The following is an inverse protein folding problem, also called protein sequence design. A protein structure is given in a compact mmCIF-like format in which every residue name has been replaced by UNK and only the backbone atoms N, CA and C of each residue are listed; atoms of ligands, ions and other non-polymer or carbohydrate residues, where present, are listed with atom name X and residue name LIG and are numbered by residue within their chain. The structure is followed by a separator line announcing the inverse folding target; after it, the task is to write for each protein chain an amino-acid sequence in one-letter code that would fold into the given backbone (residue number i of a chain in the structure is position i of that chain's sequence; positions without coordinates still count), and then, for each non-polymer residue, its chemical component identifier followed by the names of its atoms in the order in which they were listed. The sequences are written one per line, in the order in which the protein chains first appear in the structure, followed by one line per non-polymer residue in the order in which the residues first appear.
data_IF_421070554001
#
_entry.id   IF_421070554001
#
_cell.length_a   1.000
_cell.length_b   1.000
_cell.length_c   1.000
_cell.angle_alpha   90.00
_cell.angle_beta   90.00
_cell.angle_gamma   90.00
#
_symmetry.space_group_name_H-M   'P 1'
#
loop_
_entity.id
_entity.type
_entity.pdbx_description
1 polymer ?
#
# COMPACT_ATOMS: atom_id res chain seq x y z
N UNK A 1 -31.42 25.67 5.17
CA UNK A 1 -30.39 24.73 4.44
C UNK A 1 -28.75 25.19 4.70
N UNK A 2 -28.62 25.19 5.99
CA UNK A 2 -27.29 25.74 6.74
C UNK A 2 -26.01 24.90 6.87
N UNK A 3 -25.10 24.81 5.82
CA UNK A 3 -23.79 24.50 5.91
C UNK A 3 -23.72 22.82 6.13
N UNK A 4 -22.57 22.38 4.95
CA UNK A 4 -21.76 21.59 4.53
C UNK A 4 -20.54 21.87 3.18
N UNK A 5 -19.96 23.17 3.88
CA UNK A 5 -18.57 23.82 3.51
C UNK A 5 -17.68 22.84 4.41
N UNK A 6 -18.13 21.68 4.63
CA UNK A 6 -16.85 21.24 5.56
C UNK A 6 -15.58 21.66 5.30
N UNK A 7 -14.88 21.67 5.92
CA UNK A 7 -13.37 22.95 5.83
C UNK A 7 -12.68 21.59 5.02
N UNK A 8 -11.86 21.90 3.88
CA UNK A 8 -10.97 21.24 3.26
C UNK A 8 -9.67 21.21 3.58
N UNK A 9 -9.71 21.10 4.97
CA UNK A 9 -8.05 21.17 5.88
C UNK A 9 -7.41 20.14 4.94
N UNK A 10 -6.97 20.19 4.42
CA UNK A 10 -5.75 18.74 3.29
C UNK A 10 -5.12 18.47 4.01
N UNK A 11 -5.19 17.01 4.25
CA UNK A 11 -4.19 15.92 5.04
C UNK A 11 -2.71 16.01 4.91
N UNK A 12 -1.82 16.39 5.98
CA UNK A 12 -0.74 16.36 5.48
C UNK A 12 0.08 15.10 5.14
N UNK A 13 1.42 15.17 4.50
CA UNK A 13 1.58 14.33 3.54
C UNK A 13 2.84 13.79 3.93
N UNK A 14 3.56 12.56 3.94
CA UNK A 14 4.26 12.01 4.91
C UNK A 14 5.98 12.41 4.26
N UNK A 15 6.02 12.91 2.69
CA UNK A 15 7.18 13.58 2.22
C UNK A 15 6.91 14.99 3.33
N UNK A 16 6.44 15.76 2.76
CA UNK A 16 6.33 17.37 2.95
C UNK A 16 6.02 17.28 4.65
N UNK A 17 5.96 16.67 6.00
CA UNK A 17 5.62 16.68 7.44
C UNK A 17 6.77 17.07 7.39
N UNK A 18 7.29 17.84 8.69
CA UNK A 18 8.22 17.62 9.38
C UNK A 18 8.23 16.75 10.54
N UNK A 19 9.12 16.21 10.56
CA UNK A 19 9.27 14.53 11.81
C UNK A 19 8.94 15.15 12.91
N UNK A 20 9.12 15.84 13.55
CA UNK A 20 8.80 17.16 14.92
C UNK A 20 7.38 17.54 15.58
N UNK A 21 6.86 17.87 14.45
CA UNK A 21 5.40 18.41 14.39
C UNK A 21 4.35 17.85 15.01
N UNK A 22 3.56 18.78 16.22
CA UNK A 22 3.31 18.36 17.04
C UNK A 22 1.93 17.25 16.56
N UNK A 23 1.65 17.85 15.67
CA UNK A 23 0.38 16.35 15.22
C UNK A 23 0.96 15.19 15.01
N UNK A 24 1.96 14.77 15.03
CA UNK A 24 3.13 13.53 15.27
C UNK A 24 3.08 13.30 16.56
N UNK A 25 3.22 13.66 17.46
CA UNK A 25 3.89 13.32 18.77
C UNK A 25 3.09 12.56 19.51
N UNK A 26 3.09 11.35 19.92
CA UNK A 26 2.53 10.31 21.03
C UNK A 26 1.80 10.11 20.62
N UNK A 27 1.32 10.20 18.67
CA UNK A 27 -0.33 9.86 18.23
C UNK A 27 -0.74 8.38 17.67
N UNK A 28 -2.01 8.21 17.26
CA UNK A 28 -1.90 6.84 16.55
C UNK A 28 -2.07 7.77 15.13
N UNK A 29 -1.02 7.53 13.90
CA UNK A 29 -0.65 7.69 12.79
C UNK A 29 -1.87 6.54 11.94
N UNK A 30 -2.52 6.75 11.00
CA UNK A 30 -2.61 6.64 9.74
C UNK A 30 -1.93 6.97 8.61
N UNK A 31 -1.55 6.44 7.64
CA UNK A 31 -0.08 6.73 6.58
C UNK A 31 -1.35 5.89 5.38
N UNK A 32 -2.25 6.67 4.48
CA UNK A 32 -3.18 6.35 3.71
C UNK A 32 -2.36 6.68 2.36
N UNK A 33 -2.56 5.82 1.35
CA UNK A 33 -2.61 6.23 0.26
C UNK A 33 -3.23 7.73 -0.32
N UNK A 34 -2.92 8.37 -1.31
CA UNK A 34 -3.46 9.98 -1.37
C UNK A 34 -4.64 9.77 -2.28
N UNK A 35 -4.78 8.70 -3.18
CA UNK A 35 -6.15 8.34 -3.72
C UNK A 35 -7.19 7.84 -3.25
N UNK A 36 -7.02 7.14 -1.81
CA UNK A 36 -8.09 6.75 -0.84
C UNK A 36 -9.13 7.47 -0.58
N UNK A 37 -8.90 9.07 -0.47
CA UNK A 37 -10.19 9.65 0.44
C UNK A 37 -10.82 10.20 -1.28
N UNK A 38 -10.39 9.74 -2.30
CA UNK A 38 -11.48 10.00 -3.57
C UNK A 38 -11.78 8.61 -3.91
N UNK A 39 -10.93 7.34 -3.73
CA UNK A 39 -11.54 6.17 -4.36
C UNK A 39 -12.64 5.54 -3.07
N UNK A 40 -12.27 6.08 -1.80
CA UNK A 40 -13.14 5.61 -0.93
C UNK A 40 -13.67 6.00 0.38
N UNK A 41 -14.38 7.59 0.26
CA UNK A 41 -14.07 9.05 1.29
C UNK A 41 -15.29 8.28 2.67
N UNK A 42 -15.69 7.07 2.35
CA UNK A 42 -16.18 6.72 3.67
C UNK A 42 -15.67 5.88 4.52
N UNK A 43 -14.62 4.58 3.95
CA UNK A 43 -13.59 4.19 4.38
C UNK A 43 -12.49 4.63 5.10
N UNK A 44 -12.09 5.88 4.00
CA UNK A 44 -11.17 6.37 4.35
C UNK A 44 -11.33 7.55 5.88
N UNK A 45 -12.72 8.06 5.90
CA UNK A 45 -13.05 8.59 6.93
C UNK A 45 -13.02 7.91 8.51
N UNK A 46 -13.91 6.61 8.25
CA UNK A 46 -13.91 5.68 9.32
C UNK A 46 -12.62 5.23 10.05
N UNK A 47 -11.39 5.43 8.95
CA UNK A 47 -10.13 5.00 9.39
C UNK A 47 -9.22 5.55 10.06
N UNK A 48 -9.31 7.22 9.38
CA UNK A 48 -8.72 8.52 9.88
C UNK A 48 -9.19 8.82 11.27
N UNK A 49 -10.63 8.25 11.86
CA UNK A 49 -11.20 8.68 12.85
C UNK A 49 -10.13 8.19 14.30
N UNK A 50 -10.37 9.58 14.93
CA UNK A 50 -9.20 9.22 16.45
C UNK A 50 -7.64 9.40 15.43
N UNK A 51 -7.50 9.21 14.49
CA UNK A 51 -5.78 9.39 14.29
C UNK A 51 -5.69 10.70 13.80
N UNK A 52 -4.16 10.78 13.61
CA UNK A 52 -3.74 11.97 12.42
C UNK A 52 -3.10 11.45 11.32
N UNK A 53 -4.08 11.05 10.32
CA UNK A 53 -3.69 10.85 8.83
C UNK A 53 -2.69 11.58 8.01
N UNK A 54 -2.12 11.13 7.23
CA UNK A 54 -1.20 11.68 6.56
C UNK A 54 -1.21 10.80 5.35
N UNK A 55 -1.07 11.71 4.07
CA UNK A 55 -1.20 10.93 2.64
C UNK A 55 0.03 10.73 2.22
N UNK A 56 0.20 9.59 1.59
CA UNK A 56 1.01 9.20 0.69
C UNK A 56 1.17 8.53 -0.60
N UNK A 57 1.85 9.16 -1.54
CA UNK A 57 2.03 8.05 -3.26
C UNK A 57 3.52 8.36 -3.72
N UNK A 58 3.63 7.16 -3.40
CA UNK A 58 5.01 6.61 -4.14
C UNK A 58 5.67 6.95 -5.11
N UNK A 59 4.31 7.01 -6.31
CA UNK A 59 4.49 7.62 -7.62
C UNK A 59 4.84 8.81 -7.84
N UNK A 60 4.80 9.76 -6.76
CA UNK A 60 4.46 10.88 -6.60
C UNK A 60 5.65 11.46 -5.98
N UNK A 61 5.84 10.83 -4.88
CA UNK A 61 6.82 11.56 -3.62
C UNK A 61 8.55 10.54 -4.07
N UNK A 62 9.63 10.81 -2.93
CA UNK A 62 10.62 10.12 -3.09
C UNK A 62 10.11 8.63 -2.70
N UNK A 63 11.07 7.30 -3.45
CA UNK A 63 11.37 5.92 -3.25
C UNK A 63 11.75 5.54 -1.78
N UNK A 64 12.07 7.16 -0.82
CA UNK A 64 12.73 6.83 0.54
C UNK A 64 12.08 6.87 1.45
N UNK A 65 10.64 6.66 1.54
CA UNK A 65 9.93 6.67 2.49
C UNK A 65 10.20 5.90 4.01
N UNK A 66 10.73 4.88 4.00
CA UNK A 66 11.44 4.25 4.65
C UNK A 66 12.17 5.44 5.80
N UNK A 67 13.05 6.36 5.09
CA UNK A 67 14.04 7.51 5.68
C UNK A 67 13.24 7.97 6.39
N UNK A 68 12.07 8.38 5.86
CA UNK A 68 11.01 9.35 6.38
C UNK A 68 10.03 8.60 7.25
N UNK A 69 9.63 7.98 7.38
CA UNK A 69 9.28 6.87 8.46
C UNK A 69 9.74 6.66 9.59
N UNK A 70 11.30 6.01 9.70
CA UNK A 70 11.87 5.80 10.15
C UNK A 70 12.21 7.02 11.40
N UNK A 71 12.19 8.36 10.43
CA UNK A 71 12.69 9.19 10.96
C UNK A 71 11.37 10.24 12.02
N UNK A 72 10.48 9.61 11.14
CA UNK A 72 9.16 9.77 12.70
C UNK A 72 8.68 9.33 13.50
N UNK A 73 9.15 8.16 13.49
CA UNK A 73 9.02 7.23 14.88
C UNK A 73 10.02 7.26 15.73
N UNK A 74 11.40 8.05 15.07
CA UNK A 74 12.61 8.15 16.30
C UNK A 74 12.37 9.38 16.95
N UNK A 75 11.37 10.65 16.22
CA UNK A 75 11.20 12.16 16.60
C UNK A 75 10.41 12.28 17.28
N UNK A 76 9.05 11.86 16.73
CA UNK A 76 7.98 11.58 17.55
C UNK A 76 7.13 10.70 18.24
N UNK A 77 7.81 9.69 17.88
CA UNK A 77 7.68 8.75 19.37
C UNK A 77 5.81 8.03 19.03
N UNK A 78 5.18 8.04 17.47
CA UNK A 78 3.93 7.78 17.51
C UNK A 78 3.49 6.54 17.95
N UNK A 79 2.48 6.41 18.65
CA UNK A 79 1.77 5.44 19.33
C UNK A 79 1.32 3.74 18.91
N UNK A 80 0.92 3.91 17.33
CA UNK A 80 0.73 3.09 16.37
C UNK A 80 1.05 3.79 15.23
N UNK A 81 1.01 2.60 13.92
CA UNK A 81 1.13 3.28 12.61
C UNK A 81 0.13 2.44 12.08
N UNK A 82 -0.65 3.03 11.31
CA UNK A 82 -1.59 1.77 10.71
C UNK A 82 -1.30 2.51 8.76
N UNK A 83 -0.93 1.46 8.38
CA UNK A 83 -0.44 1.68 6.76
C UNK A 83 -1.41 1.36 5.82
N UNK A 84 -2.21 2.07 5.04
CA UNK A 84 -3.56 1.42 4.41
C UNK A 84 -3.21 2.18 2.66
N UNK A 85 -3.48 1.09 2.16
CA UNK A 85 -3.45 1.66 0.44
C UNK A 85 -4.33 0.85 -0.60
N UNK A 86 -4.19 1.23 -1.52
CA UNK A 86 -5.12 0.30 -2.66
C UNK A 86 -4.57 -0.66 -3.05
N UNK A 87 -4.76 -1.96 -3.06
CA UNK A 87 -4.28 -3.19 -3.76
C UNK A 87 -4.10 -3.08 -4.68
N UNK A 88 -2.73 -4.04 -5.09
CA UNK A 88 -2.44 -4.14 -6.84
C UNK A 88 -1.80 -3.12 -7.35
N UNK A 89 -1.49 -1.97 -6.88
CA UNK A 89 -0.26 -0.52 -7.26
C UNK A 89 0.84 -1.29 -6.74
N UNK A 90 1.51 -1.50 -8.11
CA UNK A 90 3.20 -1.66 -7.91
C UNK A 90 3.87 -0.34 -6.76
N UNK A 91 3.44 0.55 -6.97
CA UNK A 91 3.89 2.14 -5.96
C UNK A 91 3.37 1.95 -4.44
N UNK A 92 2.47 1.38 -4.24
CA UNK A 92 1.46 1.59 -3.00
C UNK A 92 2.11 0.19 -1.96
N UNK A 93 2.63 -0.86 -2.93
CA UNK A 93 3.37 -1.87 -2.21
C UNK A 93 4.62 -1.32 -1.34
N UNK A 94 5.13 -0.32 -1.85
CA UNK A 94 6.27 -0.13 -1.17
C UNK A 94 6.23 1.00 -0.07
N UNK A 95 5.44 1.67 0.03
CA UNK A 95 4.71 2.31 1.43
C UNK A 95 4.85 1.19 2.25
N UNK A 96 4.61 -0.18 2.20
CA UNK A 96 4.53 -1.39 3.30
C UNK A 96 5.83 -1.53 3.41
N UNK A 97 6.61 -2.05 2.54
CA UNK A 97 7.82 -2.55 2.60
C UNK A 97 8.89 -1.35 3.47
N UNK A 98 8.50 -0.01 3.01
CA UNK A 98 9.04 0.89 3.71
C UNK A 98 9.01 1.31 5.16
N UNK A 99 7.79 0.90 5.70
CA UNK A 99 7.02 0.74 7.22
C UNK A 99 8.18 -0.77 8.11
N UNK A 100 8.19 -1.65 7.25
CA UNK A 100 8.93 -2.30 7.70
C UNK A 100 10.17 -2.11 8.07
N UNK A 101 10.88 -1.43 6.91
CA UNK A 101 12.34 -1.06 6.28
C UNK A 101 12.51 -0.27 7.51
N UNK A 102 11.76 0.57 8.24
CA UNK A 102 11.53 1.66 8.97
C UNK A 102 12.08 1.20 10.72
N UNK A 103 11.40 -0.07 10.78
CA UNK A 103 11.82 -1.18 12.12
C UNK A 103 13.34 -1.49 12.03
N UNK A 104 14.25 -2.15 10.40
CA UNK A 104 15.16 -2.47 10.37
C UNK A 104 16.56 -1.11 10.60
N UNK A 105 15.82 0.21 10.03
CA UNK A 105 16.96 1.12 10.55
C UNK A 105 16.86 1.31 11.97
N UNK A 106 16.05 1.34 12.70
CA UNK A 106 15.71 1.71 13.90
C UNK A 106 15.89 0.42 14.67
N UNK A 107 16.35 -0.50 14.33
CA UNK A 107 16.60 -1.56 15.69
C UNK A 107 15.94 -1.61 16.35
N UNK A 108 14.08 -1.64 16.28
CA UNK A 108 13.09 -1.30 17.23
C UNK A 108 12.14 -2.19 16.75
N UNK A 109 11.00 -2.66 17.44
CA UNK A 109 9.70 -3.19 16.34
C UNK A 109 8.85 -2.07 16.54
N UNK A 110 7.93 -1.58 15.85
CA UNK A 110 6.89 -0.31 15.83
C UNK A 110 5.74 -1.48 15.77
N UNK A 111 4.84 -1.00 16.77
CA UNK A 111 3.37 -1.27 16.75
C UNK A 111 2.80 -0.68 15.03
N UNK A 112 2.84 -1.51 14.15
CA UNK A 112 1.95 -1.09 13.33
C UNK A 112 1.10 -2.27 12.67
N UNK A 113 0.02 -1.90 12.03
CA UNK A 113 -0.75 -2.56 11.04
C UNK A 113 -0.74 -2.20 9.53
N UNK A 114 -0.52 -3.29 8.94
CA UNK A 114 -0.92 -3.20 7.12
C UNK A 114 -2.15 -3.06 6.88
N UNK A 115 -2.59 -2.74 5.77
CA UNK A 115 -3.93 -3.18 5.05
C UNK A 115 -4.06 -2.50 3.97
N UNK A 116 -4.47 -3.09 3.01
CA UNK A 116 -4.91 -2.58 1.60
C UNK A 116 -6.48 -3.03 1.36
N UNK A 117 -6.79 -2.24 0.78
CA UNK A 117 -8.30 -1.60 -0.36
C UNK A 117 -8.27 -2.33 -1.16
N UNK A 118 -8.74 -3.85 -1.07
CA UNK A 118 -9.05 -4.49 -2.68
C UNK A 118 -9.87 -3.77 -3.36
N UNK A 119 -9.90 -4.09 -4.96
CA UNK A 119 -10.76 -3.20 -5.79
C UNK A 119 -11.25 -1.76 -5.59
N UNK A 120 -10.69 -1.21 -4.27
CA UNK A 120 -11.49 0.16 -4.02
C UNK A 120 -12.65 0.08 -2.77
N UNK A 121 -12.54 -1.78 -2.40
CA UNK A 121 -13.92 -1.57 -1.74
C UNK A 121 -14.40 -2.39 -0.33
N UNK A 122 -13.20 -3.45 -0.68
CA UNK A 122 -12.33 -4.53 0.63
C UNK A 122 -11.63 -4.19 1.72
N UNK A 123 -11.40 -3.72 2.44
CA UNK A 123 -10.70 -3.64 3.21
C UNK A 123 -10.26 -4.92 4.19
N UNK A 124 -8.51 -5.56 3.56
CA UNK A 124 -7.90 -6.46 4.20
C UNK A 124 -6.62 -6.25 5.02
N UNK A 125 -6.56 -6.84 6.33
CA UNK A 125 -5.04 -7.02 6.78
C UNK A 125 -4.47 -7.81 6.31
N UNK A 126 -2.94 -7.21 6.37
CA UNK A 126 -2.09 -7.95 5.67
C UNK A 126 -0.76 -8.26 6.78
N UNK A 127 0.02 -9.13 7.12
CA UNK A 127 0.94 -9.56 7.59
C UNK A 127 2.00 -8.82 7.18
N UNK A 128 2.70 -8.45 8.28
CA UNK A 128 4.10 -7.82 7.87
C UNK A 128 5.18 -8.57 7.45
N UNK A 129 5.37 -10.03 7.80
CA UNK A 129 5.82 -11.29 7.00
C UNK A 129 5.33 -10.93 5.42
N UNK A 130 4.00 -11.25 5.03
CA UNK A 130 3.37 -11.25 3.64
C UNK A 130 4.27 -9.92 3.26
N UNK A 131 3.99 -8.61 3.61
CA UNK A 131 5.25 -7.97 2.85
C UNK A 131 6.69 -8.19 2.64
N UNK A 132 7.28 -8.77 3.53
CA UNK A 132 8.95 -9.00 3.54
C UNK A 132 8.54 -10.13 2.50
N UNK A 133 7.94 -11.09 2.18
CA UNK A 133 7.56 -12.56 1.35
C UNK A 133 7.74 -11.72 -0.12
N UNK A 134 6.97 -10.38 0.17
CA UNK A 134 6.54 -10.18 -1.70
C UNK A 134 7.98 -9.64 -1.80
N UNK A 135 8.98 -9.24 -1.32
CA UNK A 135 9.86 -8.92 -1.58
C UNK A 135 11.17 -9.85 -2.09
N UNK A 136 10.79 -11.02 -2.05
CA UNK A 136 11.83 -12.22 -2.67
C UNK A 136 11.06 -12.78 -3.37
N UNK A 137 11.24 -12.41 -4.14
CA UNK A 137 10.32 -12.87 -5.55
C UNK A 137 10.95 -14.84 -6.02
N UNK A 138 11.83 -15.07 -5.45
CA UNK A 138 12.38 -16.25 -5.65
C UNK A 138 11.65 -17.42 -4.55
N UNK A 139 10.62 -16.78 -3.35
CA UNK A 139 9.90 -17.37 -2.70
C UNK A 139 8.68 -17.45 -3.09
N UNK A 140 8.33 -16.03 -3.67
CA UNK A 140 6.45 -15.91 -4.19
C UNK A 140 6.66 -16.71 -5.37
N UNK A 141 7.30 -17.15 -6.70
CA UNK A 141 7.64 -18.16 -7.17
C UNK A 141 7.65 -19.09 -6.75
N UNK A 142 8.29 -20.06 -5.98
CA UNK A 142 8.00 -21.35 -5.02
C UNK A 142 6.84 -21.27 -4.73
N UNK A 143 5.85 -20.28 -4.04
CA UNK A 143 4.43 -20.47 -3.74
C UNK A 143 3.15 -20.87 -4.88
N UNK A 144 3.79 -19.61 -5.79
CA UNK A 144 3.17 -19.96 -6.93
C UNK A 144 2.83 -21.36 -7.89
N UNK A 145 4.30 -21.92 -7.45
CA UNK A 145 4.43 -23.48 -7.89
C UNK A 145 3.49 -24.50 -7.22
N UNK A 146 3.47 -24.08 -5.38
CA UNK A 146 2.86 -25.41 -5.01
C UNK A 146 1.65 -24.92 -4.63
N UNK A 147 1.45 -23.68 -4.82
CA UNK A 147 -0.31 -23.29 -4.86
C UNK A 147 -0.73 -22.61 -6.66
N UNK A 148 -0.75 -22.92 -7.73
CA UNK A 148 -1.33 -22.62 -8.92
C UNK A 148 -2.62 -22.15 -8.45
N UNK A 149 -3.60 -22.67 -7.63
CA UNK A 149 -4.71 -21.76 -7.33
C UNK A 149 -4.92 -20.39 -7.50
N UNK A 150 -3.87 -19.85 -6.51
CA UNK A 150 -3.77 -18.22 -6.51
C UNK A 150 -3.80 -17.28 -7.70
N UNK A 151 -3.42 -17.92 -8.74
CA UNK A 151 -3.89 -17.59 -10.17
C UNK A 151 -5.55 -17.31 -10.44
N UNK A 152 -6.12 -17.99 -9.91
CA UNK A 152 -7.46 -17.76 -9.81
C UNK A 152 -7.64 -16.55 -9.33
N UNK A 153 -7.48 -16.34 -7.83
CA UNK A 153 -7.88 -15.11 -7.07
C UNK A 153 -7.05 -13.75 -8.19
N UNK A 154 -5.87 -14.05 -8.33
CA UNK A 154 -5.00 -13.30 -9.59
C UNK A 154 -6.26 -12.63 -10.66
N UNK A 155 -6.79 -13.57 -11.31
CA UNK A 155 -7.34 -13.24 -12.35
C UNK A 155 -8.37 -12.31 -11.99
N UNK A 156 -9.17 -12.68 -10.94
CA UNK A 156 -10.52 -11.39 -10.52
C UNK A 156 -9.91 -10.67 -10.27
N UNK A 157 -9.28 -10.32 -9.62
CA UNK A 157 -8.77 -9.17 -9.13
C UNK A 157 -8.04 -8.01 -9.67
N UNK A 158 -7.12 -9.09 -11.04
CA UNK A 158 -5.95 -7.77 -11.58
C UNK A 158 -6.18 -7.91 -13.01
N UNK A 159 -6.84 -6.41 -13.49
CA UNK A 159 -6.99 -6.30 -14.95
C UNK A 159 -5.50 -6.41 -15.95
N UNK A 160 -4.20 -6.58 -15.32
CA UNK A 160 -3.07 -6.13 -16.31
C UNK A 160 -2.61 -8.03 -16.29
N UNK A 161 -3.00 -8.35 -15.26
CA UNK A 161 -3.01 -10.37 -15.41
C UNK A 161 -3.68 -10.83 -16.81
N UNK A 162 -4.89 -10.40 -16.34
CA UNK A 162 -6.25 -10.89 -17.49
C UNK A 162 -5.65 -10.06 -18.82
N UNK A 163 -4.81 -9.09 -19.13
CA UNK A 163 -4.72 -8.59 -20.72
C UNK A 163 -3.32 -9.67 -20.79
N UNK A 164 -2.29 -9.57 -19.63
CA UNK A 164 -1.10 -10.50 -20.13
C UNK A 164 -1.33 -11.68 -20.50
N UNK A 165 -2.92 -12.95 -20.04
CA UNK A 165 -3.30 -13.78 -20.38
C UNK A 165 -3.54 -13.63 -21.99
N UNK A 166 -4.04 -12.95 -22.13
CA UNK A 166 -4.91 -12.43 -23.60
C UNK A 166 -3.40 -12.50 -24.53
N UNK A 167 -2.19 -11.75 -24.30
CA UNK A 167 -1.23 -11.33 -25.27
C UNK A 167 -0.28 -13.24 -25.43
N UNK A 168 -0.66 -13.95 -24.20
CA UNK A 168 0.27 -14.91 -24.51
C UNK A 168 -0.38 -15.91 -25.35
N UNK A 169 -1.51 -15.69 -25.31
CA UNK A 169 -2.23 -17.02 -26.15
C UNK A 169 -2.71 -16.48 -27.30
N UNK A 170 -2.54 -15.22 -27.95
CA UNK A 170 -2.32 -14.54 -29.35
C UNK A 170 -0.79 -14.96 -29.31
N UNK A 171 0.17 -15.31 -28.65
CA UNK A 171 1.77 -15.39 -29.05
C UNK A 171 1.51 -17.11 -29.58
N UNK A 172 0.87 -17.57 -28.65
CA UNK A 172 1.10 -18.97 -28.92
C UNK A 172 -0.21 -19.36 -30.52
N UNK A 173 -0.81 -18.62 -30.66
CA UNK A 173 -2.06 -18.92 -31.77
C UNK A 173 -0.80 -18.44 -32.92
N UNK A 174 0.06 -17.13 -32.59
CA UNK A 174 1.05 -17.14 -34.20
C UNK A 174 2.03 -18.42 -34.23
N UNK A 175 2.75 -18.59 -32.83
CA UNK A 175 3.72 -19.76 -32.93
C UNK A 175 2.95 -20.79 -34.03
N UNK A 176 1.67 -21.01 -33.61
CA UNK A 176 1.36 -22.67 -34.31
C UNK A 176 0.92 -21.79 -35.72
N UNK A 177 0.51 -21.12 -36.06
CA UNK A 177 0.28 -20.82 -37.38
C UNK A 177 1.47 -20.35 -38.51
N UNK A 178 2.98 -19.72 -37.85
CA UNK A 178 4.52 -20.06 -38.35
C UNK A 178 4.69 -21.39 -38.97
N UNK A 179 4.50 -22.50 -37.71
CA UNK A 179 4.88 -23.71 -37.40
C UNK A 179 3.99 -25.11 -38.72
N UNK A 180 2.79 -24.63 -38.97
CA UNK A 180 2.04 -25.06 -40.17
C UNK A 180 2.08 -24.41 -41.32
N UNK A 181 2.59 -23.48 -41.77
CA UNK A 181 2.72 -22.61 -43.35
C UNK A 181 4.16 -23.24 -43.52
#
# INVERSE_FOLDING_TARGET
MTGEHEERAGYPWVWSTWVKAPILRNRDLLIASACLPFVNPELFRKLAEGKTALLACPERESPAHYGKIASIIRSSKPRSITIVTIDGSPHCFALHASANEAEYILGERVEKKHYVVVNGEELVEISPNAVRVARYLHIVDKIIREHPEIMKELDRVSLEYRQAKKLIGKDEELEEAAANG
#
